data_IF_652339437828
#
_entry.id   IF_652339437828
#
_cell.length_a   1.000
_cell.length_b   1.000
_cell.length_c   1.000
_cell.angle_alpha   90.00
_cell.angle_beta   90.00
_cell.angle_gamma   90.00
#
_symmetry.space_group_name_H-M   'P 1'
#
loop_
_entity.id
_entity.type
_entity.pdbx_description
1 polymer ?
#
# COMPACT_ATOMS: atom_id res chain seq x y z
N UNK A 1 36.45 24.94 -18.20
CA UNK A 1 34.97 23.42 -18.58
C UNK A 1 34.94 23.26 -17.33
N UNK A 2 34.10 23.50 -16.42
CA UNK A 2 33.80 22.94 -15.32
C UNK A 2 32.17 22.66 -15.53
N UNK A 3 31.86 21.45 -16.00
CA UNK A 3 30.64 21.04 -16.51
C UNK A 3 30.68 19.73 -16.45
N UNK A 4 31.05 18.51 -16.19
CA UNK A 4 31.10 17.65 -16.30
C UNK A 4 30.95 17.12 -14.64
N UNK A 5 31.31 17.59 -13.87
CA UNK A 5 31.12 16.58 -12.09
C UNK A 5 29.38 17.12 -11.97
N UNK A 6 28.96 18.75 -11.75
CA UNK A 6 27.81 19.02 -11.46
C UNK A 6 26.55 17.85 -11.61
N UNK A 7 26.68 17.40 -12.99
CA UNK A 7 25.70 16.78 -13.56
C UNK A 7 25.42 15.23 -12.85
N UNK A 8 26.78 14.77 -12.74
CA UNK A 8 26.54 13.37 -11.58
C UNK A 8 26.26 13.43 -10.54
N UNK A 9 26.59 14.45 -9.90
CA UNK A 9 26.13 14.64 -8.28
C UNK A 9 24.57 15.07 -8.32
N UNK A 10 23.80 15.83 -9.20
CA UNK A 10 22.39 16.46 -9.44
C UNK A 10 21.97 15.04 -9.91
N UNK A 11 22.30 13.93 -10.55
CA UNK A 11 21.17 13.27 -11.20
C UNK A 11 21.21 12.38 -9.81
N UNK A 12 22.28 11.53 -8.91
CA UNK A 12 22.32 10.55 -8.13
C UNK A 12 21.37 10.74 -7.18
N UNK A 13 21.67 12.43 -6.76
CA UNK A 13 20.81 13.31 -5.63
C UNK A 13 19.09 12.93 -5.89
N UNK A 14 18.71 13.33 -6.96
CA UNK A 14 17.37 13.30 -7.50
C UNK A 14 17.04 11.70 -7.60
N UNK A 15 18.14 10.87 -8.08
CA UNK A 15 17.38 9.57 -7.68
C UNK A 15 17.72 8.92 -6.62
N UNK A 16 18.28 8.98 -5.77
CA UNK A 16 18.24 8.91 -4.48
C UNK A 16 17.20 9.18 -3.55
N UNK A 17 16.60 10.64 -3.91
CA UNK A 17 15.02 11.01 -3.39
C UNK A 17 14.04 10.41 -3.87
N UNK A 18 14.67 10.22 -4.93
CA UNK A 18 12.95 9.51 -5.96
C UNK A 18 12.88 7.85 -5.28
N UNK A 19 14.33 7.72 -4.97
CA UNK A 19 14.20 6.30 -3.96
C UNK A 19 13.32 6.42 -2.85
N UNK A 20 14.06 7.56 -2.14
CA UNK A 20 13.58 7.49 -0.39
C UNK A 20 12.31 7.41 -0.54
N UNK A 21 11.29 8.48 -1.13
CA UNK A 21 9.96 8.88 -1.44
C UNK A 21 9.04 7.70 -1.78
N UNK A 22 9.89 6.69 -2.28
CA UNK A 22 8.91 5.72 -2.97
C UNK A 22 8.92 4.42 -1.99
N UNK A 23 10.19 4.34 -1.33
CA UNK A 23 9.97 3.79 -0.07
C UNK A 23 9.80 4.33 1.09
N UNK A 24 9.16 5.76 1.55
CA UNK A 24 8.44 6.13 2.46
C UNK A 24 7.31 5.61 2.19
N UNK A 25 6.41 5.73 1.13
CA UNK A 25 5.50 5.14 0.63
C UNK A 25 4.69 3.83 0.92
N UNK A 26 5.87 3.16 0.18
CA UNK A 26 5.48 1.42 0.38
C UNK A 26 5.68 1.44 2.17
N UNK A 27 6.62 2.04 3.17
CA UNK A 27 5.94 1.57 4.62
C UNK A 27 4.55 2.24 4.72
N UNK A 28 4.56 3.63 4.65
CA UNK A 28 3.13 4.19 5.08
C UNK A 28 2.07 3.07 4.52
N UNK A 29 2.11 2.48 3.28
CA UNK A 29 0.77 1.51 2.95
C UNK A 29 1.11 0.45 3.74
N UNK A 30 2.04 -0.23 3.72
CA UNK A 30 2.82 -1.62 4.62
C UNK A 30 2.14 -1.15 6.31
N UNK A 31 2.70 -0.61 6.69
CA UNK A 31 1.79 0.17 8.29
C UNK A 31 0.42 0.08 8.44
N UNK A 32 -0.53 0.77 6.97
CA UNK A 32 -1.92 0.49 7.18
C UNK A 32 -2.27 -1.15 7.05
N UNK A 33 -2.11 -1.68 6.05
CA UNK A 33 -2.20 -2.92 6.17
C UNK A 33 -2.15 -4.19 7.47
N UNK A 34 -0.99 -3.56 8.03
CA UNK A 34 -0.76 -4.24 9.22
C UNK A 34 -1.63 -3.66 10.63
N UNK A 35 -2.01 -2.55 10.32
CA UNK A 35 -3.29 -2.08 10.67
C UNK A 35 -4.55 -2.64 10.64
N UNK A 36 -5.16 -3.19 9.39
CA UNK A 36 -5.98 -3.76 8.90
C UNK A 36 -6.13 -5.03 9.82
N UNK A 37 -4.90 -5.82 9.76
CA UNK A 37 -4.99 -7.09 10.20
C UNK A 37 -5.02 -7.45 11.35
N UNK A 38 -4.61 -5.94 12.40
CA UNK A 38 -4.82 -5.85 13.48
C UNK A 38 -5.47 -5.67 14.07
N UNK A 39 -7.28 -4.93 13.45
CA UNK A 39 -8.11 -4.78 13.63
C UNK A 39 -8.97 -5.20 13.01
N UNK A 40 -9.16 -6.38 12.27
CA UNK A 40 -9.85 -7.73 11.89
C UNK A 40 -9.91 -8.46 13.66
N UNK A 41 -8.86 -8.48 14.17
CA UNK A 41 -8.66 -9.36 15.61
C UNK A 41 -8.77 -10.84 15.45
N UNK A 42 -8.23 -11.03 14.17
CA UNK A 42 -7.97 -13.11 14.01
C UNK A 42 -6.73 -13.13 13.88
N UNK A 43 -6.78 -14.94 14.83
CA UNK A 43 -5.59 -15.45 14.35
C UNK A 43 -5.72 -15.84 12.73
N UNK A 44 -6.68 -15.92 12.14
CA UNK A 44 -7.05 -17.23 10.80
C UNK A 44 -6.40 -16.22 9.40
N UNK A 45 -5.46 -15.45 9.47
CA UNK A 45 -5.09 -14.84 8.69
C UNK A 45 -4.57 -15.64 7.48
N UNK A 46 -5.11 -16.33 6.69
CA UNK A 46 -4.05 -16.59 5.51
C UNK A 46 -3.47 -15.96 4.69
N UNK A 47 -3.77 -14.82 4.20
CA UNK A 47 -3.38 -14.10 3.47
C UNK A 47 -3.54 -12.36 2.78
N UNK A 48 -3.20 -11.45 2.73
CA UNK A 48 -3.71 -9.89 2.04
C UNK A 48 -2.93 -9.82 0.68
N UNK A 49 -3.94 -9.46 -0.20
CA UNK A 49 -3.71 -8.73 -1.48
C UNK A 49 -3.73 -6.90 -1.23
N UNK A 50 -3.14 -6.38 -1.69
CA UNK A 50 -3.22 -4.78 -2.07
C UNK A 50 -3.14 -4.98 -3.67
N UNK A 51 -3.68 -4.05 -4.47
CA UNK A 51 -3.79 -3.08 -5.57
C UNK A 51 -4.09 -1.30 -5.70
N UNK A 52 -3.35 -0.83 -6.65
CA UNK A 52 -3.70 0.47 -6.65
C UNK A 52 -5.14 0.06 -7.52
N UNK A 53 -5.99 1.17 -7.43
CA UNK A 53 -7.24 1.35 -8.17
C UNK A 53 -6.79 2.30 -9.63
N UNK A 54 -7.48 1.23 -10.48
CA UNK A 54 -7.40 1.80 -11.77
C UNK A 54 -7.99 3.30 -11.91
N UNK A 55 -9.54 3.18 -11.58
CA UNK A 55 -10.36 4.74 -11.59
C UNK A 55 -10.55 5.73 -10.17
N UNK A 56 -9.74 5.36 -9.33
CA UNK A 56 -9.43 6.34 -8.13
C UNK A 56 -8.24 6.04 -7.75
N UNK A 57 -7.38 6.91 -7.36
CA UNK A 57 -6.30 7.15 -6.87
C UNK A 57 -5.92 6.45 -5.74
N UNK A 58 -6.82 5.98 -4.82
CA UNK A 58 -7.14 4.84 -3.79
C UNK A 58 -5.96 3.42 -4.02
N UNK A 59 -5.50 2.79 -2.95
CA UNK A 59 -4.68 1.68 -2.64
C UNK A 59 -6.72 0.76 -2.53
N UNK A 60 -7.00 -0.33 -3.49
CA UNK A 60 -7.61 -1.06 -2.43
C UNK A 60 -6.63 -2.63 -2.08
N UNK A 61 -7.65 -3.69 -1.49
CA UNK A 61 -6.97 -4.37 -0.76
C UNK A 61 -7.69 -5.17 -0.28
N UNK A 62 -7.02 -6.79 0.39
CA UNK A 62 -8.42 -7.60 0.88
C UNK A 62 -7.67 -8.65 1.72
N UNK A 63 -7.51 -9.03 3.28
CA UNK A 63 -7.57 -9.66 4.33
C UNK A 63 -8.44 -11.13 4.03
N UNK A 64 -7.83 -12.22 3.81
CA UNK A 64 -8.25 -13.60 3.64
C UNK A 64 -7.92 -14.02 4.89
N UNK A 65 -9.21 -13.93 5.13
CA UNK A 65 -9.54 -15.00 7.05
C UNK A 65 -9.86 -16.07 6.66
N UNK A 66 -9.78 -17.28 7.60
CA UNK A 66 -10.65 -18.17 7.55
C UNK A 66 -11.85 -18.01 8.77
N UNK A 67 -13.09 -18.38 8.55
CA UNK A 67 -14.15 -18.10 9.00
C UNK A 67 -15.29 -19.13 8.85
N UNK A 68 -15.63 -20.16 9.41
CA UNK A 68 -16.46 -21.18 9.74
C UNK A 68 -16.36 -21.91 8.39
N UNK A 69 -15.17 -22.35 8.26
CA UNK A 69 -14.12 -23.36 7.60
C UNK A 69 -14.21 -22.72 6.04
N UNK A 70 -14.21 -21.45 5.53
CA UNK A 70 -14.41 -21.14 4.64
C UNK A 70 -13.49 -19.84 4.20
N UNK A 71 -12.98 -19.52 3.60
CA UNK A 71 -11.86 -18.17 3.35
C UNK A 71 -12.71 -17.05 3.09
N UNK A 72 -12.90 -16.34 3.67
CA UNK A 72 -13.62 -14.93 3.11
C UNK A 72 -12.54 -13.63 2.95
N UNK A 73 -13.19 -12.97 2.47
CA UNK A 73 -11.92 -11.59 1.84
C UNK A 73 -12.66 -10.39 2.66
N UNK A 74 -11.72 -9.63 3.30
CA UNK A 74 -12.42 -8.71 4.52
C UNK A 74 -11.48 -7.49 3.86
N UNK A 75 -12.73 -6.50 2.87
CA UNK A 75 -11.97 -5.63 1.96
C UNK A 75 -11.75 -4.23 2.58
N UNK A 76 -10.69 -3.61 2.40
CA UNK A 76 -10.16 -2.27 2.82
C UNK A 76 -9.54 -1.02 1.64
N UNK A 77 -9.55 0.30 1.65
CA UNK A 77 -9.30 0.73 1.37
C UNK A 77 -8.03 1.81 1.97
N UNK A 78 -6.88 2.31 1.30
CA UNK A 78 -6.28 3.10 1.70
C UNK A 78 -6.16 4.30 0.65
N UNK A 79 -6.91 6.00 1.23
CA UNK A 79 -6.65 6.82 0.47
C UNK A 79 -5.28 7.47 0.08
N UNK A 80 -5.03 8.29 -0.82
CA UNK A 80 -3.50 8.89 -1.01
C UNK A 80 -3.09 9.64 0.26
N UNK A 81 -3.96 10.06 0.74
CA UNK A 81 -3.55 10.48 2.28
C UNK A 81 -2.95 9.87 3.23
N UNK A 82 -2.87 8.08 3.07
CA UNK A 82 -3.27 7.02 3.55
C UNK A 82 -4.09 7.09 4.82
N UNK A 83 -5.13 7.40 5.08
CA UNK A 83 -6.22 7.14 5.48
C UNK A 83 -7.21 5.64 5.06
N UNK A 84 -7.23 4.82 6.72
CA UNK A 84 -7.86 3.77 6.29
C UNK A 84 -9.06 3.57 6.48
N UNK A 85 -9.89 3.04 5.36
CA UNK A 85 -11.15 2.44 6.11
C UNK A 85 -11.65 0.74 5.37
N UNK A 86 -12.57 0.08 6.00
CA UNK A 86 -13.61 -0.74 5.69
C UNK A 86 -13.93 -0.59 4.73
N UNK A 87 -14.56 -1.34 3.83
CA UNK A 87 -15.40 -1.27 2.56
C UNK A 87 -15.87 -2.56 2.60
N UNK A 88 -17.50 -2.14 2.56
CA UNK A 88 -18.43 -3.55 1.99
C UNK A 88 -18.42 -4.57 1.03
N UNK A 89 -17.86 -3.58 -0.39
CA UNK A 89 -17.77 -4.08 -1.33
C UNK A 89 -16.42 -3.40 -2.20
N UNK A 90 -16.16 -3.94 -3.15
CA UNK A 90 -15.26 -3.75 -3.92
C UNK A 90 -16.44 -3.33 -5.21
N UNK A 91 -15.79 -2.31 -5.95
CA UNK A 91 -16.52 -1.65 -6.90
C UNK A 91 -15.38 -2.37 -8.10
N UNK A 92 -15.85 -3.31 -9.20
CA UNK A 92 -14.94 -4.04 -10.13
C UNK A 92 -15.05 -2.77 -10.93
N UNK A 93 -13.90 -2.81 -11.75
CA UNK A 93 -13.89 -1.73 -12.70
C UNK A 93 -14.43 -2.61 -14.02
#
# INVERSE_FOLDING_TARGET
MISGLAMGIIGTSIYLRRKMKHTQRLNKINLQVKHAKNSLNTDHIYGSWIKKSSISNNYVGAINVLENNKIVEHFFKIRPDYSFSWISNIKED
#
